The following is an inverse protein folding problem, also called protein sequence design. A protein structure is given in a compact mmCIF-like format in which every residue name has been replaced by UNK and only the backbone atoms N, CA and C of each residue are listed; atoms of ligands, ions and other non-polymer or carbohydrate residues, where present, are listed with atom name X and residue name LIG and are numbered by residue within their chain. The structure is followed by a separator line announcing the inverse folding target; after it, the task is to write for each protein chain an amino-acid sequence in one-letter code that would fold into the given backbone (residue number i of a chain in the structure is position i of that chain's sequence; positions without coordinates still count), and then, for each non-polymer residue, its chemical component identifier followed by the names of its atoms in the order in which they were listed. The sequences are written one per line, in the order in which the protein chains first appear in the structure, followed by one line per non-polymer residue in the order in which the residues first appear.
data_IF_064227201964
#
_entry.id   IF_064227201964
#
_cell.length_a   1.000
_cell.length_b   1.000
_cell.length_c   1.000
_cell.angle_alpha   90.00
_cell.angle_beta   90.00
_cell.angle_gamma   90.00
#
_symmetry.space_group_name_H-M   'P 1'
#
loop_
_entity.id
_entity.type
_entity.pdbx_description
1 polymer ?
#
# COMPACT_ATOMS: atom_id res chain seq x y z
N UNK A 1 -8.79 -28.38 12.79
CA UNK A 1 -9.49 -28.06 12.36
C UNK A 1 -10.12 -26.64 12.67
N UNK A 2 -10.70 -26.46 13.90
CA UNK A 2 -11.50 -25.72 14.10
C UNK A 2 -10.88 -24.44 13.87
N UNK A 3 -9.67 -24.24 13.72
CA UNK A 3 -9.51 -22.96 13.96
C UNK A 3 -9.87 -22.30 12.89
N UNK A 4 -10.26 -23.28 11.73
CA UNK A 4 -10.76 -22.62 10.40
C UNK A 4 -11.63 -21.50 10.65
N UNK A 5 -12.47 -21.91 11.70
CA UNK A 5 -14.02 -21.06 11.67
C UNK A 5 -13.42 -19.54 12.23
N UNK A 6 -12.17 -19.70 12.66
CA UNK A 6 -12.13 -18.29 13.44
C UNK A 6 -11.69 -17.66 12.75
N UNK A 7 -11.10 -17.85 11.07
CA UNK A 7 -10.34 -16.94 9.84
C UNK A 7 -10.82 -15.87 9.18
N UNK A 8 -10.45 -14.76 9.52
CA UNK A 8 -11.13 -13.85 9.04
C UNK A 8 -10.42 -12.96 7.42
N UNK A 9 -11.57 -12.79 7.00
CA UNK A 9 -10.62 -12.92 5.29
C UNK A 9 -9.52 -11.21 5.29
N UNK A 10 -8.88 -11.47 4.87
CA UNK A 10 -8.08 -10.14 4.22
C UNK A 10 -9.10 -9.30 3.29
N UNK A 11 -8.97 -7.86 3.97
CA UNK A 11 -9.34 -6.97 2.86
C UNK A 11 -8.01 -6.58 1.85
N UNK A 12 -8.10 -6.47 0.15
CA UNK A 12 -7.23 -5.30 -0.76
C UNK A 12 -8.00 -4.73 -1.26
N UNK A 13 -7.83 -3.21 -0.81
CA UNK A 13 -8.25 -1.93 -0.81
C UNK A 13 -8.10 -1.69 -2.38
N UNK A 14 -9.20 -0.69 -2.94
CA UNK A 14 -8.83 -0.53 -4.20
C UNK A 14 -7.43 -0.22 -5.29
N UNK A 15 -7.14 -0.61 -6.25
CA UNK A 15 -5.82 -0.75 -6.97
C UNK A 15 -4.70 -0.71 -5.95
N UNK A 16 -4.44 -1.80 -5.37
CA UNK A 16 -3.43 -2.34 -4.53
C UNK A 16 -2.73 -3.30 -5.42
N UNK A 17 -1.31 -3.47 -5.74
CA UNK A 17 -0.40 -4.31 -6.28
C UNK A 17 0.00 -5.49 -5.70
N UNK A 18 -0.48 -6.40 -5.91
CA UNK A 18 0.46 -7.65 -5.70
C UNK A 18 0.57 -8.19 -6.45
N UNK A 19 2.38 -8.42 -5.91
CA UNK A 19 3.74 -9.10 -6.66
C UNK A 19 2.99 -10.64 -6.84
N UNK A 20 3.82 -11.16 -7.84
CA UNK A 20 3.37 -13.17 -7.69
C UNK A 20 4.25 -13.91 -6.53
N UNK A 21 4.10 -14.99 -6.15
CA UNK A 21 4.51 -15.27 -5.31
C UNK A 21 4.43 -14.78 -3.96
N UNK A 22 3.26 -14.00 -3.64
CA UNK A 22 3.37 -13.55 -2.36
C UNK A 22 2.35 -14.19 -1.24
N UNK A 23 2.63 -14.57 0.25
CA UNK A 23 1.79 -14.76 0.53
C UNK A 23 1.40 -14.34 1.66
N UNK A 24 -0.24 -13.95 2.24
CA UNK A 24 -0.73 -12.85 2.76
C UNK A 24 -1.64 -13.43 3.75
N UNK A 25 -1.26 -12.81 5.22
CA UNK A 25 -2.17 -13.63 6.20
C UNK A 25 -3.56 -13.27 5.85
N UNK A 26 -4.02 -13.53 7.20
CA UNK A 26 -5.56 -13.54 7.00
C UNK A 26 -5.62 -12.09 7.79
N UNK A 27 -6.90 -11.56 7.99
CA UNK A 27 -7.21 -10.81 9.22
C UNK A 27 -6.29 -9.66 8.88
N UNK A 28 -6.27 -8.75 7.69
CA UNK A 28 -5.12 -7.83 7.02
C UNK A 28 -5.99 -6.77 6.31
N UNK A 29 -5.47 -5.81 6.43
CA UNK A 29 -5.70 -4.92 4.98
C UNK A 29 -4.67 -4.45 4.23
N UNK A 30 -4.91 -4.43 2.80
CA UNK A 30 -3.70 -4.02 1.84
C UNK A 30 -4.26 -3.11 1.58
N UNK A 31 -3.85 -1.84 2.28
CA UNK A 31 -4.29 -0.49 1.71
C UNK A 31 -4.35 -0.03 0.36
N UNK A 32 -5.48 0.76 -0.08
CA UNK A 32 -5.50 1.72 -1.52
C UNK A 32 -3.89 1.88 -2.26
N UNK A 33 -3.92 1.89 -2.97
CA UNK A 33 -2.38 2.33 -3.90
C UNK A 33 -0.90 1.35 -3.87
N UNK A 34 -1.48 0.57 -2.20
CA UNK A 34 -0.20 0.28 -1.65
C UNK A 34 0.09 -0.82 -2.70
N UNK A 35 1.40 -1.13 -2.43
CA UNK A 35 2.24 -2.24 -3.52
C UNK A 35 3.46 -3.36 -2.64
N UNK A 36 2.51 -4.45 -2.87
CA UNK A 36 3.19 -5.53 -2.26
C UNK A 36 4.72 -6.16 -3.15
N UNK A 37 5.49 -6.21 -3.19
CA UNK A 37 6.54 -6.79 -3.74
C UNK A 37 6.75 -8.55 -3.91
N UNK A 38 7.11 -9.09 -5.45
CA UNK A 38 7.06 -10.32 -5.68
C UNK A 38 7.80 -11.29 -4.25
N UNK A 39 7.12 -11.98 -4.11
CA UNK A 39 7.59 -13.24 -3.09
C UNK A 39 7.55 -12.80 -1.81
N UNK A 40 7.10 -11.66 -1.33
CA UNK A 40 6.82 -11.17 0.20
C UNK A 40 5.73 -12.21 0.72
N UNK A 41 6.26 -11.93 2.38
CA UNK A 41 5.07 -12.56 2.83
C UNK A 41 5.18 -11.31 4.28
N UNK A 42 3.54 -11.19 4.32
CA UNK A 42 2.99 -10.27 4.46
C UNK A 42 2.15 -11.01 5.54
N UNK A 43 2.55 -10.36 7.21
CA UNK A 43 2.14 -10.38 7.97
C UNK A 43 0.98 -9.50 8.98
N UNK A 44 1.34 -7.76 8.59
CA UNK A 44 0.78 -7.14 9.15
C UNK A 44 -0.06 -6.25 7.96
N UNK A 45 -1.24 -5.39 8.48
CA UNK A 45 -1.77 -4.39 7.65
C UNK A 45 -0.88 -3.92 6.64
N UNK A 46 -0.88 -3.02 5.38
CA UNK A 46 -0.16 -2.27 4.40
C UNK A 46 -1.01 -0.85 4.62
N UNK A 47 -0.16 -0.23 5.02
CA UNK A 47 -0.95 1.24 5.05
C UNK A 47 -1.11 1.72 3.36
N UNK A 48 -1.70 2.62 2.89
CA UNK A 48 -2.25 3.14 1.61
C UNK A 48 -0.82 3.90 1.36
N UNK A 49 -1.01 3.54 0.03
CA UNK A 49 0.67 4.09 -0.51
C UNK A 49 1.85 3.61 -0.47
N UNK A 50 1.93 2.46 0.84
CA UNK A 50 3.15 1.99 1.08
C UNK A 50 3.59 0.89 0.05
N UNK A 51 4.75 0.56 -0.13
CA UNK A 51 5.49 -0.66 -0.83
C UNK A 51 5.84 -1.20 0.31
N UNK A 52 5.52 -2.36 0.32
CA UNK A 52 6.36 -3.24 1.71
C UNK A 52 6.82 -4.67 0.49
N UNK A 53 8.01 -5.36 1.38
CA UNK A 53 8.85 -5.62 0.97
C UNK A 53 9.24 -6.76 1.79
N UNK A 54 9.87 -8.05 1.34
CA UNK A 54 10.85 -9.12 2.30
C UNK A 54 9.72 -10.06 3.45
N UNK A 55 10.59 -10.72 4.05
CA UNK A 55 9.36 -11.43 4.48
C UNK A 55 10.39 -11.22 5.86
N UNK A 56 9.62 -11.35 7.10
CA UNK A 56 8.38 -10.42 6.96
C UNK A 56 8.51 -9.48 5.59
N UNK A 57 7.55 -8.80 5.25
CA UNK A 57 7.64 -7.95 4.75
C UNK A 57 7.06 -6.47 5.94
N UNK A 58 8.13 -5.98 5.44
CA UNK A 58 7.94 -4.45 5.96
C UNK A 58 8.03 -2.96 4.89
N UNK A 59 7.27 -2.30 5.19
CA UNK A 59 7.62 -1.03 4.56
C UNK A 59 8.35 -0.24 4.34
N UNK A 60 8.86 0.12 3.09
CA UNK A 60 10.34 0.43 2.34
C UNK A 60 10.30 1.38 1.81
N UNK A 61 9.19 1.98 1.41
CA UNK A 61 8.49 3.55 0.57
C UNK A 61 7.93 3.59 0.38
N UNK A 62 7.31 4.81 -0.12
CA UNK A 62 6.05 5.15 -0.56
C UNK A 62 5.83 5.44 -1.96
N UNK A 63 4.58 4.51 -2.55
CA UNK A 63 4.64 5.27 -3.97
C UNK A 63 3.63 6.11 -4.37
N UNK A 64 3.20 6.63 -5.18
CA UNK A 64 2.31 7.36 -6.38
C UNK A 64 1.26 6.10 -6.99
N UNK A 65 0.32 6.85 -7.15
CA UNK A 65 -0.89 5.98 -8.04
C UNK A 65 0.24 5.79 -9.05
N UNK A 66 0.30 6.14 -9.63
CA UNK A 66 1.20 6.05 -11.24
C UNK A 66 2.37 4.64 -11.16
N UNK A 67 2.44 4.35 -9.68
CA UNK A 67 3.28 3.44 -9.29
C UNK A 67 4.69 3.64 -9.23
N UNK A 68 5.30 4.95 -9.08
CA UNK A 68 6.81 4.93 -9.24
C UNK A 68 6.93 4.93 -7.52
N UNK A 69 8.00 5.18 -7.17
CA UNK A 69 8.65 5.14 -5.51
C UNK A 69 9.03 6.37 -5.27
N UNK A 70 8.46 7.22 -4.51
CA UNK A 70 8.86 8.37 -4.38
C UNK A 70 9.78 8.81 -2.96
N UNK A 71 9.87 7.69 -2.38
CA UNK A 71 10.91 7.92 -1.07
C UNK A 71 10.57 7.03 -1.01
N UNK A 72 12.48 6.27 0.17
CA UNK A 72 12.27 5.31 0.52
C UNK A 72 12.03 5.61 2.11
N UNK A 73 12.12 5.16 2.96
CA UNK A 73 11.97 5.16 4.03
C UNK A 73 13.10 4.48 5.19
N UNK A 74 13.61 4.94 5.92
CA UNK A 74 14.72 4.78 6.62
C UNK A 74 14.54 3.94 7.45
N UNK A 75 15.75 3.20 7.78
CA UNK A 75 15.68 1.71 9.18
C UNK A 75 15.20 2.56 9.90
N UNK A 76 15.11 4.13 10.36
CA UNK A 76 15.42 4.38 11.96
C UNK A 76 13.65 4.88 11.87
N UNK A 77 13.44 4.36 11.30
CA UNK A 77 11.87 4.90 11.89
C UNK A 77 10.47 6.13 10.84
N UNK A 78 9.64 6.09 11.33
CA UNK A 78 8.51 7.09 10.35
C UNK A 78 9.51 8.44 10.26
N UNK A 79 8.82 8.98 8.61
CA UNK A 79 9.48 10.05 8.38
C UNK A 79 8.31 10.92 8.11
N UNK A 80 8.84 12.38 7.82
CA UNK A 80 7.52 13.18 7.89
C UNK A 80 8.53 13.71 7.02
N UNK A 81 7.20 14.40 5.40
CA UNK A 81 7.43 15.39 4.29
C UNK A 81 6.20 16.20 4.35
N UNK A 82 6.22 17.57 4.49
CA UNK A 82 4.92 18.28 4.39
C UNK A 82 5.02 17.98 2.78
N UNK A 83 5.87 18.17 1.80
CA UNK A 83 5.20 18.15 0.13
C UNK A 83 6.19 17.29 -0.41
N UNK A 84 5.64 16.53 -1.01
CA UNK A 84 6.53 15.27 -1.67
C UNK A 84 5.95 15.11 -3.29
N UNK A 85 6.71 15.74 -4.48
CA UNK A 85 5.54 15.04 -5.55
C UNK A 85 6.32 14.14 -6.46
N UNK A 86 5.61 13.51 -6.79
CA UNK A 86 6.05 12.19 -8.18
C UNK A 86 7.00 12.94 -8.46
N UNK A 87 7.73 12.33 -8.96
CA UNK A 87 8.62 13.42 -10.21
C UNK A 87 8.28 12.41 -11.58
N UNK A 88 7.10 11.41 -11.45
CA UNK A 88 7.13 10.90 -13.12
C UNK A 88 5.44 11.61 -13.35
N UNK A 89 4.20 11.67 -12.38
CA UNK A 89 3.00 12.43 -13.20
C UNK A 89 3.11 13.59 -12.17
N UNK A 90 3.51 14.44 -11.09
CA UNK A 90 3.47 15.53 -10.58
C UNK A 90 2.59 15.13 -9.79
N UNK A 91 1.75 14.65 -8.90
CA UNK A 91 1.10 14.44 -7.82
C UNK A 91 1.56 14.69 -6.24
N UNK A 92 1.22 15.60 -5.86
CA UNK A 92 0.99 16.06 -4.69
C UNK A 92 1.20 15.23 -3.51
N UNK A 93 2.01 14.71 -2.20
CA UNK A 93 1.89 13.99 -1.20
C UNK A 93 2.06 14.61 -0.27
N UNK A 94 1.62 14.22 1.01
CA UNK A 94 2.34 14.95 2.78
C UNK A 94 2.34 13.20 3.20
N UNK A 95 3.51 13.31 3.95
CA UNK A 95 3.77 12.08 4.51
C UNK A 95 3.68 12.63 6.18
N UNK A 96 2.85 12.10 7.11
CA UNK A 96 3.06 12.52 8.72
C UNK A 96 3.84 11.47 9.46
N UNK A 97 4.73 10.76 10.29
CA UNK A 97 4.53 10.09 10.68
C UNK A 97 4.26 8.25 9.75
N UNK A 98 5.10 8.69 8.68
CA UNK A 98 4.37 7.13 7.84
C UNK A 98 3.64 7.14 7.09
N UNK A 99 2.25 7.71 7.63
CA UNK A 99 1.24 7.91 6.71
C UNK A 99 1.41 8.91 5.76
N UNK A 100 0.79 7.72 4.43
CA UNK A 100 0.91 8.56 3.13
C UNK A 100 -0.63 9.46 2.98
N UNK A 101 -0.62 11.21 2.50
CA UNK A 101 -1.77 11.72 2.30
C UNK A 101 -1.78 12.24 0.78
N UNK A 102 -2.42 12.46 0.10
CA UNK A 102 -3.05 12.80 -1.35
C UNK A 102 -3.17 14.42 -0.62
N UNK A 103 -2.52 15.07 -1.69
CA UNK A 103 -3.05 16.39 -1.21
C UNK A 103 -3.24 17.44 -2.41
N UNK A 104 -3.51 16.59 -4.18
CA UNK A 104 -4.35 16.84 -4.73
C UNK A 104 -4.61 15.47 -5.42
N UNK A 105 -5.82 14.92 -4.99
CA UNK A 105 -6.13 13.47 -5.74
C UNK A 105 -6.95 13.85 -6.88
N UNK A 106 -6.28 13.18 -8.06
CA UNK A 106 -7.24 13.63 -9.36
C UNK A 106 -9.01 13.08 -9.31
N UNK A 107 -9.79 13.63 -9.65
CA UNK A 107 -10.92 13.82 -9.50
C UNK A 107 -11.53 12.62 -10.48
N UNK A 108 -11.01 12.17 -11.10
CA UNK A 108 -11.80 11.28 -11.82
C UNK A 108 -11.95 9.98 -11.39
N UNK A 109 -11.50 9.54 -10.66
CA UNK A 109 -11.78 8.67 -10.65
C UNK A 109 -12.91 7.85 -10.12
N UNK A 110 -14.01 7.79 -10.50
CA UNK A 110 -14.69 7.31 -10.12
C UNK A 110 -14.18 6.18 -9.53
N UNK A 111 -13.83 6.33 -8.54
CA UNK A 111 -13.50 5.38 -8.03
C UNK A 111 -14.37 3.55 -8.28
N UNK A 112 -15.58 3.92 -8.83
CA UNK A 112 -16.13 2.92 -9.52
C UNK A 112 -15.38 1.80 -9.37
N UNK A 113 -14.57 2.39 -10.41
CA UNK A 113 -14.30 1.68 -10.94
C UNK A 113 -13.46 0.63 -9.98
N UNK A 114 -12.53 0.77 -9.42
CA UNK A 114 -12.26 -0.52 -8.29
C UNK A 114 -13.02 -0.90 -7.70
N UNK A 115 -13.83 -1.04 -7.44
CA UNK A 115 -14.96 -1.81 -6.84
C UNK A 115 -14.82 -2.98 -7.97
N UNK A 116 -15.31 -3.05 -8.96
CA UNK A 116 -15.20 -3.98 -9.86
C UNK A 116 -14.32 -4.75 -9.96
N UNK A 117 -12.88 -4.47 -9.94
CA UNK A 117 -11.80 -5.19 -10.09
C UNK A 117 -11.25 -5.73 -9.17
N UNK A 118 -12.14 -5.75 -7.57
CA UNK A 118 -11.89 -6.68 -6.41
C UNK A 118 -12.89 -7.55 -6.70
N UNK A 119 -13.83 -7.97 -7.59
CA UNK A 119 -14.56 -8.75 -7.87
C UNK A 119 -14.15 -9.69 -8.41
#
# INVERSE_FOLDING_TARGET
MLFRSHTLPTLVREVATIGAGCTIGNDLVIGRWAMVGMGSIVTKSVPDFHLVLGSPARSIGAVCRCGQLMVKFPKEGPINFKHLDCPTCGLEYEITNGEVIELTPPEDVPGTLETVLLA
#
